data_IF_931375861829
#
_entry.id   IF_931375861829
#
_cell.length_a   1.000
_cell.length_b   1.000
_cell.length_c   1.000
_cell.angle_alpha   90.00
_cell.angle_beta   90.00
_cell.angle_gamma   90.00
#
_symmetry.space_group_name_H-M   'P 1'
#
loop_
_entity.id
_entity.type
_entity.pdbx_description
1 polymer ?
#
# COMPACT_ATOMS: atom_id res chain seq x y z
N UNK A 1 0.52 -7.85 -19.85
CA UNK A 1 1.52 -8.61 -18.41
C UNK A 1 2.43 -7.07 -18.27
N UNK A 2 2.06 -7.06 -16.81
CA UNK A 2 3.26 -5.96 -16.42
C UNK A 2 3.78 -6.98 -15.47
N UNK A 3 4.98 -6.71 -14.95
CA UNK A 3 5.73 -7.86 -13.82
C UNK A 3 5.61 -6.50 -12.58
N UNK A 4 4.97 -7.46 -11.99
CA UNK A 4 5.41 -7.17 -10.30
C UNK A 4 6.21 -7.56 -9.79
N UNK A 5 7.17 -6.48 -8.78
CA UNK A 5 7.96 -6.54 -8.01
C UNK A 5 7.49 -6.78 -6.70
N UNK A 6 8.15 -7.02 -5.67
CA UNK A 6 8.07 -6.65 -4.26
C UNK A 6 8.91 -6.59 -3.77
N UNK A 7 9.18 -5.65 -2.76
CA UNK A 7 10.05 -5.37 -1.63
C UNK A 7 9.79 -6.21 -0.57
N UNK A 8 11.16 -6.67 -0.01
CA UNK A 8 11.26 -6.89 1.36
C UNK A 8 10.24 -6.33 2.61
N UNK A 9 9.90 -5.10 2.52
CA UNK A 9 9.45 -4.54 3.24
C UNK A 9 7.86 -4.44 3.09
N UNK A 10 7.27 -4.40 1.80
CA UNK A 10 5.85 -4.98 1.36
C UNK A 10 5.82 -6.42 1.53
N UNK A 11 6.58 -7.46 1.74
CA UNK A 11 6.09 -8.47 1.87
C UNK A 11 5.92 -8.69 3.86
N UNK A 12 6.66 -8.08 4.44
CA UNK A 12 6.82 -7.81 5.97
C UNK A 12 5.49 -7.06 6.00
N UNK A 13 5.18 -6.04 5.95
CA UNK A 13 3.83 -5.85 5.96
C UNK A 13 2.52 -6.59 5.48
N UNK A 14 2.76 -6.96 4.28
CA UNK A 14 1.49 -7.86 3.92
C UNK A 14 1.51 -8.85 4.73
N UNK A 15 2.65 -9.58 5.56
CA UNK A 15 2.19 -10.23 6.29
C UNK A 15 1.85 -9.91 7.98
N UNK A 16 2.43 -8.77 8.35
CA UNK A 16 2.01 -8.08 9.33
C UNK A 16 0.38 -7.80 9.47
N UNK A 17 -0.13 -7.47 8.41
CA UNK A 17 -1.50 -7.21 7.76
C UNK A 17 -2.21 -8.31 8.21
N UNK A 18 -1.86 -9.54 7.23
CA UNK A 18 -2.75 -10.81 7.32
C UNK A 18 -2.51 -11.27 8.65
N UNK A 19 -1.98 -10.96 9.84
CA UNK A 19 -1.76 -11.43 11.24
C UNK A 19 -3.19 -10.57 11.90
N UNK A 20 -3.77 -9.42 11.01
CA UNK A 20 -4.56 -8.41 12.06
C UNK A 20 -5.70 -8.47 11.06
N UNK A 21 -6.06 -8.06 9.55
CA UNK A 21 -6.78 -8.34 8.97
C UNK A 21 -6.97 -9.04 7.56
N UNK A 22 -6.80 -10.61 7.69
CA UNK A 22 -6.70 -11.42 6.60
C UNK A 22 -7.49 -11.68 5.57
N UNK A 23 -8.52 -10.74 5.97
CA UNK A 23 -9.86 -10.39 4.50
C UNK A 23 -8.62 -9.18 3.76
N UNK A 24 -8.46 -8.25 4.51
CA UNK A 24 -7.43 -7.06 3.40
C UNK A 24 -6.27 -7.47 2.95
N UNK A 25 -5.51 -8.31 3.73
CA UNK A 25 -4.48 -9.17 3.20
C UNK A 25 -4.53 -9.81 1.98
N UNK A 26 -5.65 -10.35 1.81
CA UNK A 26 -6.48 -11.10 0.41
C UNK A 26 -6.83 -10.16 -0.72
N UNK A 27 -7.65 -9.45 -0.20
CA UNK A 27 -8.08 -8.30 -1.34
C UNK A 27 -6.58 -7.45 -2.20
N UNK A 28 -5.30 -7.42 -0.98
CA UNK A 28 -4.23 -6.78 -1.51
C UNK A 28 -4.03 -8.15 -2.75
N UNK A 29 -3.57 -9.19 -2.74
CA UNK A 29 -3.77 -10.26 -3.57
C UNK A 29 -4.42 -9.84 -4.80
N UNK A 30 -5.35 -9.87 -4.49
CA UNK A 30 -6.24 -9.73 -5.84
C UNK A 30 -6.05 -8.43 -6.36
N UNK A 31 -6.39 -7.48 -5.92
CA UNK A 31 -5.89 -6.18 -6.48
C UNK A 31 -4.32 -6.06 -7.16
N UNK A 32 -3.49 -6.69 -7.08
CA UNK A 32 -2.08 -6.73 -7.63
C UNK A 32 -2.33 -7.78 -8.66
N UNK A 33 -2.92 -9.08 -8.45
CA UNK A 33 -3.25 -10.27 -9.41
C UNK A 33 -4.07 -9.50 -10.71
N UNK A 34 -5.15 -8.69 -10.41
CA UNK A 34 -6.12 -8.39 -11.46
C UNK A 34 -6.25 -7.18 -12.04
N UNK A 35 -5.67 -6.40 -11.14
CA UNK A 35 -5.41 -5.06 -11.81
C UNK A 35 -3.72 -4.40 -12.19
N UNK A 36 -2.98 -4.82 -10.83
CA UNK A 36 -1.42 -4.16 -11.24
C UNK A 36 -0.76 -4.82 -12.43
N UNK A 37 -0.52 -6.58 -11.67
CA UNK A 37 0.09 -7.23 -13.20
C UNK A 37 -0.83 -7.01 -14.61
N UNK A 38 -1.95 -6.78 -15.15
CA UNK A 38 -2.60 -6.82 -15.93
C UNK A 38 -2.69 -5.15 -16.63
N UNK A 39 -2.65 -4.23 -15.73
CA UNK A 39 -3.32 -2.32 -16.45
C UNK A 39 -1.82 -2.16 -16.12
N UNK A 40 -0.96 -2.62 -14.21
CA UNK A 40 0.14 -1.43 -14.15
C UNK A 40 -0.68 -0.44 -13.27
N UNK A 41 -1.88 -0.43 -12.81
CA UNK A 41 -2.45 0.36 -11.97
C UNK A 41 -3.89 -0.07 -11.78
N UNK A 42 -4.13 0.55 -10.30
CA UNK A 42 -5.55 0.19 -9.87
C UNK A 42 -6.64 0.83 -10.40
N UNK A 43 -7.90 0.20 -10.68
CA UNK A 43 -9.08 1.32 -11.04
C UNK A 43 -8.98 2.84 -9.79
N UNK A 44 -9.95 3.89 -10.51
CA UNK A 44 -9.86 5.46 -9.76
C UNK A 44 -10.62 5.33 -9.08
N UNK A 45 -11.40 4.03 -9.02
CA UNK A 45 -12.77 3.83 -7.35
C UNK A 45 -11.60 3.65 -6.19
N UNK A 46 -10.42 3.45 -6.13
CA UNK A 46 -9.44 2.56 -5.21
C UNK A 46 -8.59 4.52 -4.85
N UNK A 47 -9.39 5.57 -5.63
CA UNK A 47 -8.41 6.86 -4.94
C UNK A 47 -7.13 6.83 -5.28
N UNK A 48 -6.23 5.98 -6.48
CA UNK A 48 -4.97 6.51 -6.54
C UNK A 48 -4.76 7.51 -6.89
N UNK A 49 -3.11 7.83 -6.16
CA UNK A 49 -2.99 9.01 -6.29
C UNK A 49 -1.24 9.02 -6.16
N UNK A 50 -0.31 9.93 -6.51
CA UNK A 50 0.38 9.95 -6.22
C UNK A 50 0.93 10.94 -5.52
N UNK A 51 2.08 9.99 -4.08
CA UNK A 51 2.91 11.11 -3.17
C UNK A 51 3.18 12.04 -3.60
N UNK A 52 3.31 13.27 -2.82
CA UNK A 52 4.16 14.49 -3.63
C UNK A 52 4.14 16.00 -2.26
N UNK A 53 4.51 15.28 -0.99
CA UNK A 53 4.32 16.02 0.08
C UNK A 53 5.72 16.20 0.39
N UNK A 54 5.99 17.70 0.36
CA UNK A 54 7.33 18.39 1.22
C UNK A 54 7.49 17.77 2.31
N UNK A 55 9.12 16.75 2.39
CA UNK A 55 9.67 16.34 3.34
C UNK A 55 9.15 14.93 3.63
N UNK A 56 7.92 14.33 2.90
CA UNK A 56 7.66 13.12 2.93
C UNK A 56 8.14 11.94 2.36
N UNK A 57 8.12 10.61 3.26
CA UNK A 57 8.91 9.63 1.83
C UNK A 57 8.32 9.24 1.48
N UNK A 58 8.94 8.37 -0.19
CA UNK A 58 7.84 7.62 -0.86
C UNK A 58 7.30 8.47 -1.90
N UNK A 59 7.64 9.78 -2.09
CA UNK A 59 7.12 10.81 -3.02
C UNK A 59 7.57 9.78 -4.24
N UNK A 60 6.50 10.09 -5.34
CA UNK A 60 6.91 9.47 -6.61
C UNK A 60 6.21 7.96 -6.84
N UNK A 61 5.85 7.33 -5.06
CA UNK A 61 4.88 6.24 -5.45
C UNK A 61 3.61 6.32 -5.19
N UNK A 62 2.94 5.72 -5.72
CA UNK A 62 1.09 6.01 -5.88
C UNK A 62 1.04 5.23 -4.98
N UNK A 63 0.32 5.93 -3.53
CA UNK A 63 -1.09 5.45 -3.11
C UNK A 63 -2.42 5.48 -3.10
N UNK A 64 -2.77 4.22 -2.35
CA UNK A 64 -4.38 3.58 -2.78
C UNK A 64 -4.76 3.38 -1.45
N UNK A 65 -6.14 3.80 -1.05
CA UNK A 65 -6.39 3.11 0.29
C UNK A 65 -7.32 1.43 0.07
N UNK A 66 -7.07 1.05 0.97
CA UNK A 66 -7.88 -0.09 1.08
C UNK A 66 -9.54 -0.40 2.15
N UNK A 67 -10.54 -0.30 1.43
CA UNK A 67 -11.63 -0.35 2.10
C UNK A 67 -11.66 0.96 2.69
N UNK A 68 -12.53 0.64 4.00
CA UNK A 68 -12.56 2.12 5.02
C UNK A 68 -11.54 1.90 6.12
N UNK A 69 -11.20 1.15 6.31
CA UNK A 69 -9.72 0.95 7.37
C UNK A 69 -8.60 1.90 7.43
N UNK A 70 -7.84 2.33 8.14
CA UNK A 70 -6.84 2.90 7.88
C UNK A 70 -5.59 1.90 7.24
N UNK A 71 -5.36 1.67 6.38
CA UNK A 71 -4.66 0.89 5.23
C UNK A 71 -4.52 1.55 4.27
N UNK A 72 -2.93 2.07 3.83
CA UNK A 72 -2.55 2.42 2.29
C UNK A 72 -2.05 1.58 1.62
N UNK A 73 -2.02 1.30 0.57
CA UNK A 73 -1.02 0.35 -0.19
C UNK A 73 -0.23 1.31 -1.33
N UNK A 74 1.14 1.21 -1.17
CA UNK A 74 1.90 2.13 -2.18
C UNK A 74 2.90 1.42 -2.93
N UNK A 75 2.56 1.38 -4.16
CA UNK A 75 3.28 1.07 -5.32
C UNK A 75 4.16 2.22 -5.98
N UNK A 76 5.19 1.76 -6.85
CA UNK A 76 6.12 2.52 -7.82
C UNK A 76 5.89 2.04 -9.19
N UNK A 77 5.46 2.85 -10.50
CA UNK A 77 5.12 2.50 -11.32
C UNK A 77 6.60 2.69 -12.48
N UNK A 78 7.09 1.60 -12.44
CA UNK A 78 8.18 2.19 -13.67
C UNK A 78 7.33 1.75 -15.47
N UNK A 79 8.36 1.76 -16.66
CA UNK A 79 8.21 1.06 -17.77
C UNK A 79 8.14 -0.07 -17.45
N UNK A 80 6.83 -0.59 -17.74
CA UNK A 80 6.89 -1.67 -18.09
C UNK A 80 7.00 -3.22 -16.49
N UNK A 81 6.95 -2.11 -15.74
CA UNK A 81 6.76 -2.84 -14.32
C UNK A 81 6.23 -2.10 -12.93
N UNK A 82 5.29 -2.96 -12.32
CA UNK A 82 5.30 -2.34 -10.85
C UNK A 82 6.24 -3.09 -9.81
N UNK A 83 6.51 -1.87 -8.98
CA UNK A 83 7.07 -2.24 -7.87
C UNK A 83 6.20 -1.94 -6.42
N UNK A 84 5.40 -3.20 -5.78
CA UNK A 84 5.03 -2.91 -4.22
C UNK A 84 6.16 -2.53 -3.19
N UNK A 85 5.74 -1.29 -2.73
CA UNK A 85 6.51 -0.81 -1.82
C UNK A 85 6.47 -1.20 -0.50
N UNK A 86 5.04 -0.40 0.09
CA UNK A 86 4.86 -1.10 1.64
C UNK A 86 3.03 -1.01 1.56
N UNK A 87 2.54 -1.31 2.53
CA UNK A 87 1.11 -1.13 3.33
C UNK A 87 1.84 -1.16 4.57
N UNK A 88 1.01 -0.19 4.92
CA UNK A 88 1.13 1.21 5.91
C UNK A 88 -0.35 1.82 6.64
N UNK A 89 -0.57 2.19 7.78
CA UNK A 89 -1.96 3.43 8.34
C UNK A 89 -0.79 4.49 7.93
N UNK A 90 -1.81 6.11 7.60
CA UNK A 90 -1.50 7.21 7.40
C UNK A 90 -0.60 7.59 8.37
N UNK A 91 -0.30 7.30 9.64
CA UNK A 91 -0.28 7.84 10.93
C UNK A 91 1.29 7.11 10.64
N UNK A 92 1.48 5.79 10.01
CA UNK A 92 3.14 5.33 9.79
C UNK A 92 3.77 6.24 8.42
N UNK A 93 2.59 6.33 7.85
CA UNK A 93 3.60 7.12 6.00
C UNK A 93 3.92 8.62 6.76
N UNK A 94 2.94 9.30 7.60
CA UNK A 94 3.42 10.77 7.74
C UNK A 94 4.66 10.66 8.74
N UNK A 95 4.53 10.01 9.83
CA UNK A 95 5.44 10.23 10.47
C UNK A 95 7.09 9.02 10.07
N UNK A 96 7.20 8.52 8.67
CA UNK A 96 7.99 7.80 7.50
C UNK A 96 8.42 6.73 9.13
N UNK A 97 7.73 6.19 9.63
CA UNK A 97 7.78 4.91 10.91
C UNK A 97 6.85 4.11 10.86
N UNK A 98 7.68 2.59 10.91
CA UNK A 98 6.78 1.93 10.48
C UNK A 98 7.33 0.52 11.32
N UNK A 99 6.00 0.03 11.97
CA UNK A 99 5.70 -1.44 12.90
C UNK A 99 6.24 -2.54 12.54
N UNK A 100 6.40 -3.34 13.45
CA UNK A 100 6.41 -4.60 12.99
C UNK A 100 5.31 -5.46 13.11
N UNK A 101 4.30 -4.57 14.08
CA UNK A 101 2.71 -4.90 14.17
C UNK A 101 1.54 -3.83 13.47
N UNK A 102 0.56 -4.56 13.08
CA UNK A 102 -0.25 -3.97 12.87
C UNK A 102 -0.57 -2.25 13.92
N UNK A 103 -0.32 -1.13 13.85
CA UNK A 103 -1.20 -0.02 14.88
C UNK A 103 -2.62 -0.61 15.31
N UNK A 104 -2.85 -0.92 16.59
CA UNK A 104 -4.24 -1.24 17.23
C UNK A 104 -4.50 0.26 17.63
N UNK A 105 -5.32 0.55 16.72
CA UNK A 105 -5.36 2.16 17.19
C UNK A 105 -5.90 2.61 18.35
N UNK A 106 -4.79 3.69 18.84
CA UNK A 106 -5.86 5.06 19.52
C UNK A 106 -6.34 5.52 18.34
N UNK A 107 -7.63 5.31 18.01
CA UNK A 107 -8.90 6.17 16.97
C UNK A 107 -8.35 7.73 17.60
N UNK A 108 -7.61 8.32 17.73
CA UNK A 108 -7.61 9.74 18.01
C UNK A 108 -6.97 10.64 16.41
N UNK A 109 -8.28 11.17 16.24
CA UNK A 109 -8.64 12.58 15.63
C UNK A 109 -9.13 12.14 13.90
N UNK A 110 -10.55 11.43 14.06
CA UNK A 110 -11.47 12.62 12.79
C UNK A 110 -11.67 13.47 13.10
#
# INVERSE_FOLDING_TARGET
MVEVRFTPEFSADLARLSRWRVDYAREVRDVVADFLATDGCVPDSYGPHVLNKPGGCYNGCVEFHMGDDDVLVLYWRGRGFVRMVRICSHAELSACRFGVEWPRGDSANK
#
